data_IF_406757714958
#
_entry.id   IF_406757714958
#
_cell.length_a   1.000
_cell.length_b   1.000
_cell.length_c   1.000
_cell.angle_alpha   90.00
_cell.angle_beta   90.00
_cell.angle_gamma   90.00
#
_symmetry.space_group_name_H-M   'P 1'
#
loop_
_entity.id
_entity.type
_entity.pdbx_description
1 polymer ?
#
# COMPACT_ATOMS: atom_id res chain seq x y z
N UNK A 1 8.66 16.78 -2.51
CA UNK A 1 9.47 15.98 -2.82
C UNK A 1 8.81 14.91 -3.19
N UNK A 2 9.10 13.56 -3.79
CA UNK A 2 8.43 12.53 -4.24
C UNK A 2 9.77 11.18 -3.67
N UNK A 3 9.34 10.38 -2.79
CA UNK A 3 9.94 9.07 -2.32
C UNK A 3 9.08 7.82 -2.95
N UNK A 4 10.41 7.26 -3.42
CA UNK A 4 9.52 5.65 -3.98
C UNK A 4 9.55 4.46 -2.76
N UNK A 5 9.64 3.15 -2.70
CA UNK A 5 9.63 2.22 -1.96
C UNK A 5 9.51 0.90 -2.63
N UNK A 6 10.19 -0.06 -2.18
CA UNK A 6 10.57 -1.24 -3.55
C UNK A 6 10.03 -2.10 -2.26
N UNK A 7 8.56 -2.92 -2.44
CA UNK A 7 7.89 -3.98 -2.06
C UNK A 7 8.41 -5.56 -3.12
N UNK A 8 8.92 -6.06 -2.30
CA UNK A 8 8.66 -7.46 -2.69
C UNK A 8 8.52 -8.81 -2.02
N UNK A 9 7.84 -9.75 -2.65
CA UNK A 9 7.11 -10.75 -2.48
C UNK A 9 8.20 -11.90 -2.00
N UNK A 10 8.48 -12.52 -0.64
CA UNK A 10 9.12 -14.19 -1.10
C UNK A 10 8.34 -15.03 -1.89
N UNK A 11 9.42 -16.10 -2.02
CA UNK A 11 8.40 -17.15 -3.32
C UNK A 11 7.73 -17.89 -2.40
N UNK A 12 6.44 -18.00 -2.66
CA UNK A 12 5.02 -18.36 -1.99
C UNK A 12 4.02 -18.30 -2.29
N UNK A 13 2.76 -18.27 -1.36
CA UNK A 13 1.76 -17.48 -2.31
C UNK A 13 1.57 -16.71 -2.90
N UNK A 14 0.61 -16.54 -3.91
CA UNK A 14 0.46 -15.04 -4.85
C UNK A 14 -0.37 -14.19 -3.89
N UNK A 15 0.61 -13.16 -3.32
CA UNK A 15 -0.13 -11.77 -2.83
C UNK A 15 0.22 -10.56 -3.78
N UNK A 16 -1.00 -9.89 -3.85
CA UNK A 16 -1.22 -8.82 -4.76
C UNK A 16 -1.07 -7.99 -3.92
N UNK A 17 0.34 -7.41 -4.32
CA UNK A 17 0.42 -5.83 -3.23
C UNK A 17 -0.09 -4.43 -3.56
N UNK A 18 -0.95 -4.33 -4.52
CA UNK A 18 -1.18 -3.53 -5.43
C UNK A 18 -3.12 -3.09 -4.43
N UNK A 19 -3.46 -4.45 -3.92
CA UNK A 19 -4.63 -4.60 -2.90
C UNK A 19 -4.26 -4.93 -1.46
N UNK A 20 -4.44 -3.99 -0.39
CA UNK A 20 -4.39 -4.03 0.52
C UNK A 20 -5.10 -5.02 1.07
N UNK A 21 -4.93 -6.25 1.72
CA UNK A 21 -5.73 -7.66 2.36
C UNK A 21 -6.69 -7.10 3.65
N UNK A 22 -6.00 -6.07 4.33
CA UNK A 22 -6.58 -5.73 5.40
C UNK A 22 -7.15 -4.64 5.65
N UNK A 23 -8.06 -4.15 6.17
CA UNK A 23 -9.13 -2.74 5.93
C UNK A 23 -8.30 -1.79 7.20
N UNK A 24 -7.59 -1.11 6.75
CA UNK A 24 -7.02 -0.23 8.19
C UNK A 24 -8.03 0.29 9.31
N UNK A 25 -7.84 0.63 10.49
CA UNK A 25 -8.87 0.43 11.13
C UNK A 25 -9.34 2.19 10.76
N UNK A 26 -10.56 2.36 10.37
CA UNK A 26 -10.97 3.68 9.97
C UNK A 26 -11.33 4.53 11.48
N UNK A 27 -10.88 5.63 11.46
CA UNK A 27 -11.17 6.73 11.89
C UNK A 27 -12.70 6.62 12.83
N UNK A 28 -13.33 5.53 14.10
CA UNK A 28 -14.77 5.49 14.27
C UNK A 28 -14.71 3.88 14.21
N UNK A 29 -13.90 2.86 14.36
CA UNK A 29 -14.72 1.36 14.20
C UNK A 29 -13.52 0.96 15.31
N UNK A 30 -13.54 2.01 16.89
CA UNK A 30 -12.83 0.99 17.45
C UNK A 30 -13.16 -0.41 18.52
N UNK A 31 -13.05 -1.29 18.28
CA UNK A 31 -13.55 -2.51 19.02
C UNK A 31 -12.36 -2.11 19.92
N UNK A 32 -12.70 -2.23 21.27
CA UNK A 32 -11.94 -2.06 22.66
C UNK A 32 -10.66 -3.19 22.86
N UNK A 33 -10.08 -3.13 22.31
CA UNK A 33 -8.85 -4.22 22.11
C UNK A 33 -7.42 -3.99 21.47
N UNK A 34 -7.08 -2.53 21.13
CA UNK A 34 -6.02 -1.67 20.58
C UNK A 34 -5.82 -0.80 21.21
N UNK A 35 -5.26 -0.46 22.01
CA UNK A 35 -5.30 1.05 22.92
C UNK A 35 -4.26 2.10 22.18
N UNK A 36 -3.71 1.79 21.05
CA UNK A 36 -2.37 2.48 20.21
C UNK A 36 -3.24 2.77 18.73
N UNK A 37 -4.36 2.83 18.64
CA UNK A 37 -4.79 3.25 17.25
C UNK A 37 -4.72 4.73 17.20
N UNK A 38 -3.74 5.40 17.23
CA UNK A 38 -3.68 7.30 16.50
C UNK A 38 -3.94 6.85 15.26
N UNK A 39 -5.21 8.01 14.88
CA UNK A 39 -6.33 7.98 13.05
C UNK A 39 -4.98 8.24 12.95
N UNK A 40 -5.31 7.37 11.84
CA UNK A 40 -3.90 7.45 10.40
C UNK A 40 -4.50 8.63 9.76
N UNK A 41 -2.91 9.66 10.00
CA UNK A 41 -3.17 11.05 9.41
C UNK A 41 -3.15 11.16 7.72
N UNK A 42 -2.31 9.44 7.62
CA UNK A 42 -2.35 9.71 5.87
C UNK A 42 -2.15 8.69 4.86
N UNK A 43 -1.98 7.76 5.45
CA UNK A 43 -2.50 6.04 4.81
C UNK A 43 -4.08 5.52 4.66
N UNK A 44 -4.92 5.26 3.56
CA UNK A 44 -6.09 4.68 3.45
C UNK A 44 -5.99 3.80 2.41
N UNK A 45 -7.28 3.21 2.41
CA UNK A 45 -6.86 2.02 1.41
C UNK A 45 -6.76 2.39 -0.46
N UNK A 46 -7.30 4.07 -0.18
CA UNK A 46 -7.31 4.56 -1.80
C UNK A 46 -5.64 4.83 -2.10
N UNK A 47 -5.62 5.77 -1.03
CA UNK A 47 -3.95 6.19 -1.05
C UNK A 47 -3.27 5.17 -1.57
N UNK A 48 -3.27 3.65 -0.52
CA UNK A 48 -2.01 2.71 -1.09
C UNK A 48 -2.54 2.38 -2.71
N UNK A 49 -3.41 1.53 -3.30
CA UNK A 49 -4.01 1.37 -4.46
C UNK A 49 -3.01 2.66 -5.50
N UNK A 50 -3.40 4.09 -4.61
CA UNK A 50 -3.01 5.22 -5.76
C UNK A 50 -1.49 5.40 -5.81
N UNK A 51 -0.66 4.69 -4.46
CA UNK A 51 0.80 4.54 -4.87
C UNK A 51 1.56 4.28 -5.79
N UNK A 52 0.32 2.74 -6.48
CA UNK A 52 0.92 2.12 -7.61
C UNK A 52 0.95 2.84 -8.78
N UNK A 53 0.08 4.14 -8.95
CA UNK A 53 -0.03 4.52 -10.13
C UNK A 53 1.02 5.48 -10.56
N UNK A 54 1.94 4.79 -11.46
CA UNK A 54 3.17 5.70 -11.94
C UNK A 54 2.67 6.32 -12.79
N UNK A 55 3.73 7.44 -12.76
CA UNK A 55 4.07 8.16 -13.96
C UNK A 55 4.35 7.51 -15.36
N UNK A 56 3.54 8.15 -16.36
CA UNK A 56 4.16 7.18 -17.47
C UNK A 56 5.81 6.77 -18.01
N UNK A 57 6.36 7.68 -17.67
CA UNK A 57 7.96 7.42 -17.96
C UNK A 57 8.83 6.82 -17.42
N UNK A 58 8.49 6.51 -15.41
CA UNK A 58 8.31 5.46 -14.20
C UNK A 58 7.96 4.06 -14.90
N UNK A 59 6.72 4.45 -15.63
CA UNK A 59 5.99 3.19 -15.39
C UNK A 59 6.68 2.28 -16.60
N UNK A 60 7.13 2.89 -17.36
CA UNK A 60 7.71 2.06 -19.36
C UNK A 60 9.05 1.99 -18.62
N UNK A 61 9.66 2.21 -17.57
CA UNK A 61 11.22 1.61 -17.55
C UNK A 61 11.08 0.59 -16.27
N UNK A 62 10.48 0.68 -15.37
CA UNK A 62 9.66 -0.33 -14.26
C UNK A 62 9.43 -1.65 -15.24
N UNK A 63 8.40 -1.57 -16.14
CA UNK A 63 7.40 -2.58 -16.41
C UNK A 63 8.66 -3.73 -17.33
N UNK A 64 9.96 -2.78 -17.58
CA UNK A 64 10.87 -3.98 -18.43
C UNK A 64 11.82 -4.77 -16.62
N UNK A 65 11.41 -4.32 -15.65
CA UNK A 65 11.99 -5.43 -14.54
C UNK A 65 10.68 -5.77 -13.94
N UNK A 66 9.61 -6.05 -13.95
CA UNK A 66 8.31 -6.53 -13.38
C UNK A 66 7.79 -7.64 -13.94
N UNK A 67 9.10 -8.53 -14.45
CA UNK A 67 8.85 -9.67 -14.86
C UNK A 67 8.19 -11.08 -14.33
#
# INVERSE_FOLDING_TARGET
>A
GQIGFMICVKKGPKVNVKLPKTVPPTAGSVSAATTCTSELKYYNEEVHKAAFVLPQFASKELSQYLS
#
